data_IF_748882128087
#
_entry.id   IF_748882128087
#
_cell.length_a   1.000
_cell.length_b   1.000
_cell.length_c   1.000
_cell.angle_alpha   90.00
_cell.angle_beta   90.00
_cell.angle_gamma   90.00
#
_symmetry.space_group_name_H-M   'P 1'
#
loop_
_entity.id
_entity.type
_entity.pdbx_description
1 polymer ?
#
# COMPACT_ATOMS: atom_id res chain seq x y z
N UNK A 1 -2.98 71.73 25.93
CA UNK A 1 -1.74 70.94 26.54
C UNK A 1 -1.94 70.35 27.64
N UNK A 2 -2.02 68.85 27.59
CA UNK A 2 -1.72 67.63 28.59
C UNK A 2 -2.31 66.77 28.19
N UNK A 3 -1.81 65.54 27.77
CA UNK A 3 -2.19 63.79 27.87
C UNK A 3 -2.08 63.36 28.42
N UNK A 4 -2.95 62.52 28.94
CA UNK A 4 -3.40 61.47 29.73
C UNK A 4 -3.89 60.10 29.59
N UNK A 5 -3.52 59.28 29.96
CA UNK A 5 -3.56 57.90 28.80
C UNK A 5 -4.23 56.88 29.59
N UNK A 6 -5.19 55.72 28.96
CA UNK A 6 -5.82 54.75 28.97
C UNK A 6 -6.84 54.33 30.39
N UNK A 7 -7.59 53.85 30.36
CA UNK A 7 -8.02 52.19 30.22
C UNK A 7 -9.26 51.66 29.67
N UNK A 8 -8.87 50.27 28.32
CA UNK A 8 -9.47 49.88 27.75
C UNK A 8 -9.67 48.76 28.33
N UNK A 9 -10.75 47.85 29.18
CA UNK A 9 -11.04 47.03 29.90
C UNK A 9 -11.62 46.02 29.22
N UNK A 10 -10.66 44.98 28.44
CA UNK A 10 -11.19 44.14 27.31
C UNK A 10 -11.14 42.54 28.58
N UNK A 11 -12.59 42.43 27.97
CA UNK A 11 -13.30 41.29 29.13
C UNK A 11 -12.47 39.37 28.36
N UNK A 12 -11.70 39.16 29.15
CA UNK A 12 -10.93 37.92 28.97
C UNK A 12 -11.91 36.74 29.17
N UNK A 13 -12.82 35.85 28.07
CA UNK A 13 -13.51 34.96 28.89
C UNK A 13 -12.78 33.91 28.74
N UNK A 14 -11.99 33.26 29.91
CA UNK A 14 -11.42 31.96 30.18
C UNK A 14 -12.31 31.01 30.02
N UNK A 15 -12.26 30.12 28.68
CA UNK A 15 -13.29 29.09 28.36
C UNK A 15 -11.66 27.76 29.27
N UNK A 16 -12.04 27.43 30.71
CA UNK A 16 -11.45 26.24 30.91
C UNK A 16 -12.01 24.91 30.52
N UNK A 17 -11.20 24.74 29.71
CA UNK A 17 -11.85 23.23 28.80
C UNK A 17 -10.64 22.33 29.69
N UNK A 18 -11.28 21.53 30.71
CA UNK A 18 -11.11 20.32 31.78
C UNK A 18 -10.22 19.17 30.78
N UNK A 19 -8.83 19.08 30.97
CA UNK A 19 -8.30 17.85 30.28
C UNK A 19 -8.35 16.73 31.26
N UNK A 20 -9.42 15.56 30.91
CA UNK A 20 -9.15 14.46 31.66
C UNK A 20 -8.24 13.73 31.43
N UNK A 21 -7.37 14.04 32.73
CA UNK A 21 -5.96 13.05 32.91
C UNK A 21 -6.67 12.08 33.41
N UNK A 22 -5.62 10.91 32.51
CA UNK A 22 -6.63 9.23 32.34
C UNK A 22 -6.63 8.47 31.39
N UNK A 23 -5.61 8.78 29.94
CA UNK A 23 -5.56 8.08 29.08
C UNK A 23 -4.53 6.75 29.46
N UNK A 24 -5.31 5.33 30.06
CA UNK A 24 -4.43 4.71 30.38
C UNK A 24 -3.89 4.47 28.70
N UNK A 25 -2.40 4.08 28.97
CA UNK A 25 -1.10 3.52 28.20
C UNK A 25 -1.54 2.26 27.45
N UNK A 26 -2.26 2.18 26.34
CA UNK A 26 -2.19 1.00 26.18
C UNK A 26 -0.78 0.52 25.62
N UNK A 27 -0.70 -0.80 25.55
CA UNK A 27 0.69 -1.46 25.27
C UNK A 27 0.84 -1.87 23.80
N UNK A 28 2.08 -0.76 23.52
CA UNK A 28 2.16 -1.43 22.01
C UNK A 28 1.72 -2.90 21.50
N UNK A 29 1.07 -3.51 21.39
CA UNK A 29 0.93 -4.24 20.57
C UNK A 29 1.63 -3.89 19.00
N UNK A 30 2.47 -4.72 18.72
CA UNK A 30 2.98 -4.48 17.30
C UNK A 30 2.08 -5.71 16.66
N UNK A 31 1.12 -5.21 15.88
CA UNK A 31 0.72 -5.99 14.83
C UNK A 31 1.64 -5.97 13.71
N UNK A 32 1.65 -7.46 13.01
CA UNK A 32 2.97 -7.54 12.09
C UNK A 32 2.26 -6.60 11.23
N UNK A 33 3.76 -6.14 10.73
CA UNK A 33 3.71 -5.33 9.74
C UNK A 33 2.78 -5.47 8.31
N UNK A 34 2.11 -5.51 7.59
CA UNK A 34 1.88 -6.29 6.71
C UNK A 34 1.54 -5.54 5.43
N UNK A 35 2.12 -4.83 5.60
CA UNK A 35 2.36 -3.48 4.29
C UNK A 35 3.89 -2.99 4.07
N UNK A 36 4.76 -3.54 3.56
CA UNK A 36 6.25 -2.54 2.83
C UNK A 36 6.21 -2.68 1.52
N UNK A 37 6.75 -1.21 1.39
CA UNK A 37 6.84 -0.79 -0.24
C UNK A 37 7.74 -2.09 -0.91
N UNK A 38 7.60 -2.78 -2.15
CA UNK A 38 8.13 -3.73 -2.44
C UNK A 38 9.30 -3.51 -3.25
N UNK A 39 10.65 -4.19 -3.24
CA UNK A 39 11.46 -3.73 -3.92
C UNK A 39 11.61 -3.07 -4.99
N UNK A 40 13.18 -2.26 -5.36
CA UNK A 40 12.77 -1.45 -6.66
C UNK A 40 11.86 -0.40 -6.69
N UNK A 41 11.04 -0.53 -5.46
CA UNK A 41 10.18 1.35 -5.84
C UNK A 41 10.93 2.17 -5.25
N UNK A 42 11.11 3.59 -5.68
CA UNK A 42 11.92 4.17 -5.32
C UNK A 42 10.58 5.18 -4.17
N UNK A 43 10.45 4.68 -3.40
CA UNK A 43 9.79 5.17 -2.40
C UNK A 43 10.27 5.56 -0.93
N UNK A 44 9.95 5.61 0.41
CA UNK A 44 9.88 4.99 2.14
C UNK A 44 7.88 4.96 2.23
N UNK A 45 7.99 4.27 2.87
CA UNK A 45 6.66 3.43 3.44
C UNK A 45 6.01 4.72 3.48
N UNK A 46 5.96 5.80 3.94
CA UNK A 46 5.60 7.20 4.29
C UNK A 46 4.76 7.86 3.42
N UNK A 47 5.93 7.83 2.05
CA UNK A 47 4.96 8.01 0.93
C UNK A 47 3.96 7.41 0.24
N UNK A 48 4.62 6.51 0.22
CA UNK A 48 4.00 5.31 -0.44
C UNK A 48 1.95 5.04 0.19
N UNK A 49 2.16 5.29 0.93
CA UNK A 49 0.94 5.11 2.35
C UNK A 49 0.40 6.76 1.78
N UNK A 50 0.77 7.65 1.61
CA UNK A 50 0.35 8.99 1.00
C UNK A 50 -0.23 8.73 -0.29
N UNK A 51 0.54 8.23 -0.95
CA UNK A 51 0.18 7.66 -2.52
C UNK A 51 -0.86 7.15 -2.26
N UNK A 52 -1.15 5.67 -1.58
CA UNK A 52 -1.88 4.92 -1.64
C UNK A 52 -3.39 5.35 -1.42
N UNK A 53 -3.51 6.66 -0.25
CA UNK A 53 -4.72 7.06 0.33
C UNK A 53 -5.23 8.17 -0.49
N UNK A 54 -4.15 9.52 -1.04
CA UNK A 54 -4.55 9.71 -2.12
C UNK A 54 -5.16 9.21 -3.53
N UNK A 55 -5.03 8.00 -4.01
CA UNK A 55 -5.13 7.21 -5.24
C UNK A 55 -7.00 6.93 -4.57
N UNK A 56 -7.11 6.55 -3.10
CA UNK A 56 -8.16 5.71 -2.60
C UNK A 56 -9.50 6.82 -2.53
N UNK A 57 -8.69 8.76 -2.65
CA UNK A 57 -9.88 9.21 -2.20
C UNK A 57 -10.08 9.65 -3.89
N UNK A 58 -9.14 10.26 -4.72
CA UNK A 58 -9.40 10.24 -6.63
C UNK A 58 -10.16 8.80 -7.26
N UNK A 59 -10.25 7.59 -6.67
CA UNK A 59 -10.90 6.48 -6.47
C UNK A 59 -12.40 6.57 -6.19
N UNK A 60 -12.69 7.25 -5.47
CA UNK A 60 -14.22 7.22 -4.11
C UNK A 60 -14.47 8.49 -5.25
N UNK A 61 -13.89 9.31 -5.90
CA UNK A 61 -14.35 10.63 -6.76
C UNK A 61 -14.38 9.92 -7.60
N UNK A 62 -14.65 8.87 -8.12
CA UNK A 62 -14.73 8.38 -10.10
C UNK A 62 -13.23 8.65 -10.64
N UNK A 63 -12.21 9.34 -10.20
CA UNK A 63 -11.49 9.33 -10.34
C UNK A 63 -10.07 8.41 -11.14
N UNK A 64 -9.12 8.34 -12.00
CA UNK A 64 -8.31 7.34 -12.24
C UNK A 64 -7.03 7.73 -11.04
N UNK A 65 -6.60 7.00 -10.73
CA UNK A 65 -5.44 6.90 -10.05
C UNK A 65 -4.54 7.87 -10.59
N UNK A 66 -3.36 7.98 -9.69
CA UNK A 66 -2.16 8.69 -10.02
C UNK A 66 -1.04 7.74 -9.90
N UNK A 67 0.11 7.70 -10.86
CA UNK A 67 1.13 6.63 -10.60
C UNK A 67 2.47 7.77 -10.29
N UNK A 68 3.33 7.34 -10.04
CA UNK A 68 4.71 7.95 -9.41
C UNK A 68 5.97 7.24 -10.67
N UNK A 69 6.96 8.34 -10.95
CA UNK A 69 7.89 8.02 -11.23
C UNK A 69 9.26 8.35 -10.99
N UNK A 70 10.38 7.66 -10.92
CA UNK A 70 11.21 7.92 -10.44
C UNK A 70 11.82 9.42 -10.13
N UNK A 71 12.45 9.46 -11.35
CA UNK A 71 12.38 11.24 -11.19
C UNK A 71 11.65 12.16 -10.27
N UNK A 72 10.24 12.75 -10.30
CA UNK A 72 9.54 12.83 -9.52
C UNK A 72 9.51 12.64 -8.55
N UNK A 73 9.73 11.21 -7.68
CA UNK A 73 10.04 11.17 -6.46
C UNK A 73 11.30 11.89 -6.15
N UNK A 74 12.55 11.48 -6.93
CA UNK A 74 13.23 12.24 -6.41
C UNK A 74 13.27 14.37 -6.04
N UNK A 75 12.32 14.76 -6.92
CA UNK A 75 12.25 15.83 -7.17
C UNK A 75 11.36 16.47 -5.35
N UNK A 76 10.20 15.45 -5.07
CA UNK A 76 9.72 15.62 -4.03
C UNK A 76 10.68 15.47 -2.33
N UNK A 77 11.60 14.54 -2.87
CA UNK A 77 12.58 14.33 -1.93
C UNK A 77 13.75 15.39 -1.44
N UNK A 78 13.81 15.90 -2.40
CA UNK A 78 14.54 17.62 -2.45
C UNK A 78 13.86 18.60 -1.98
N UNK A 79 12.59 18.69 -2.59
CA UNK A 79 11.64 19.56 -1.82
C UNK A 79 11.13 19.31 -0.49
N UNK A 80 11.07 18.20 0.55
CA UNK A 80 10.75 17.98 1.17
C UNK A 80 11.90 18.36 2.56
N UNK A 81 13.09 17.99 1.75
CA UNK A 81 14.02 18.59 2.90
C UNK A 81 13.96 20.09 3.06
N UNK A 82 13.68 21.08 1.79
CA UNK A 82 14.02 22.44 1.49
C UNK A 82 12.30 22.75 2.20
N UNK A 83 11.55 22.18 2.57
CA UNK A 83 10.43 22.82 3.62
C UNK A 83 10.95 22.57 5.23
N UNK A 84 12.19 22.06 5.19
CA UNK A 84 13.10 22.13 6.95
C UNK A 84 13.06 23.73 6.68
N UNK A 85 13.81 23.99 5.88
CA UNK A 85 14.88 25.43 5.86
C UNK A 85 13.45 26.77 5.62
N UNK A 86 12.66 26.17 4.80
CA UNK A 86 11.73 27.55 4.27
C UNK A 86 10.02 26.91 4.01
N UNK A 87 9.16 26.80 5.11
CA UNK A 87 7.54 26.18 4.98
C UNK A 87 7.47 27.13 3.90
N UNK A 88 7.11 27.11 2.95
CA UNK A 88 6.57 28.17 2.01
C UNK A 88 6.47 27.13 0.35
N UNK A 89 5.53 27.56 -0.62
CA UNK A 89 5.26 27.32 -2.09
C UNK A 89 6.95 27.76 -2.70
N UNK A 90 7.75 28.80 -2.15
CA UNK A 90 8.79 29.33 -2.49
C UNK A 90 9.93 28.47 -2.07
N UNK A 91 10.76 27.91 -2.73
CA UNK A 91 12.06 27.46 -2.64
C UNK A 91 13.21 28.13 -1.81
N UNK A 92 13.73 27.43 -0.88
CA UNK A 92 14.69 28.48 0.01
C UNK A 92 15.92 29.40 -0.58
N UNK A 93 15.63 29.27 -2.51
CA UNK A 93 17.16 30.09 -3.09
C UNK A 93 16.15 31.14 -3.66
N UNK A 94 14.71 31.35 -3.82
CA UNK A 94 13.68 32.01 -4.08
C UNK A 94 13.04 31.36 -5.17
N UNK A 95 13.14 31.11 -5.77
CA UNK A 95 13.00 30.45 -7.03
C UNK A 95 11.30 29.67 -6.55
N UNK A 96 10.43 29.50 -8.17
CA UNK A 96 9.71 28.99 -7.82
C UNK A 96 9.32 27.31 -7.28
N UNK A 97 8.31 26.19 -6.57
CA UNK A 97 8.21 25.59 -6.15
C UNK A 97 8.83 24.25 -7.47
N UNK A 98 7.99 24.64 -8.86
CA UNK A 98 8.26 23.33 -9.64
C UNK A 98 9.68 23.65 -10.32
N UNK A 99 10.36 24.86 -10.12
CA UNK A 99 11.94 24.80 -10.69
C UNK A 99 12.82 23.50 -10.44
N UNK A 100 12.62 23.11 -9.34
CA UNK A 100 12.96 21.75 -8.72
C UNK A 100 12.45 20.27 -10.29
N UNK A 101 11.52 20.71 -11.15
CA UNK A 101 11.27 19.45 -11.89
C UNK A 101 12.75 19.51 -13.34
N UNK A 102 12.95 20.86 -13.87
CA UNK A 102 14.18 21.47 -14.05
C UNK A 102 15.40 20.63 -13.76
N UNK A 103 15.35 20.43 -12.37
CA UNK A 103 16.85 19.90 -11.80
C UNK A 103 17.05 18.39 -12.24
N UNK A 104 15.65 17.77 -12.03
CA UNK A 104 15.50 16.14 -12.17
C UNK A 104 15.20 16.15 -13.55
N UNK A 105 15.26 16.73 -14.38
CA UNK A 105 14.53 16.58 -15.92
C UNK A 105 13.38 15.90 -16.19
N UNK A 106 12.15 16.74 -15.83
CA UNK A 106 10.61 16.26 -15.22
C UNK A 106 10.43 17.78 -16.49
N UNK A 107 9.55 17.36 -17.61
CA UNK A 107 8.94 18.05 -18.66
C UNK A 107 7.44 17.99 -18.18
N UNK A 108 6.80 19.35 -18.19
CA UNK A 108 5.18 19.11 -17.18
C UNK A 108 4.44 20.26 -18.55
N UNK A 109 3.37 20.29 -18.36
CA UNK A 109 2.55 20.68 -18.81
C UNK A 109 1.46 21.59 -17.90
N UNK A 110 0.86 20.87 -16.77
CA UNK A 110 0.21 21.83 -15.72
C UNK A 110 1.06 20.89 -14.45
N UNK A 111 1.04 22.06 -13.35
CA UNK A 111 1.64 21.08 -11.94
C UNK A 111 0.59 21.61 -10.97
N UNK A 112 0.84 21.29 -9.90
CA UNK A 112 0.59 21.17 -8.62
C UNK A 112 1.29 20.94 -7.23
N UNK A 113 1.00 21.63 -6.23
CA UNK A 113 1.78 21.33 -4.84
C UNK A 113 0.81 21.46 -4.06
N UNK A 114 1.08 20.62 -2.89
CA UNK A 114 0.25 20.59 -1.36
C UNK A 114 1.69 20.46 -0.71
N UNK A 115 1.71 21.16 0.56
CA UNK A 115 2.50 21.10 1.50
C UNK A 115 1.78 21.14 2.63
N UNK A 116 2.54 19.98 3.63
CA UNK A 116 1.53 19.98 4.94
C UNK A 116 3.34 19.82 6.03
N UNK A 117 2.45 20.23 7.40
CA UNK A 117 3.79 20.26 8.50
C UNK A 117 3.26 19.89 10.16
N UNK A 118 4.03 18.74 10.66
CA UNK A 118 3.71 18.76 12.17
C UNK A 118 2.45 17.53 11.81
N UNK A 119 2.02 16.82 11.04
CA UNK A 119 1.13 15.59 11.01
C UNK A 119 2.21 14.61 10.86
N UNK A 120 1.59 13.20 11.93
CA UNK A 120 2.25 12.68 12.66
C UNK A 120 2.65 11.55 11.74
N UNK A 121 1.36 11.03 10.89
CA UNK A 121 1.28 9.97 9.89
C UNK A 121 0.62 10.63 8.52
N UNK A 122 0.93 9.20 7.03
CA UNK A 122 0.17 9.58 6.14
C UNK A 122 -1.24 9.70 5.94
N UNK A 123 -1.97 9.03 6.81
CA UNK A 123 -3.44 9.11 7.28
C UNK A 123 -3.93 10.68 7.18
N UNK A 124 -3.15 10.78 8.73
CA UNK A 124 -3.77 12.21 8.84
C UNK A 124 -3.54 13.16 8.03
N UNK A 125 -2.58 13.39 7.05
CA UNK A 125 -1.58 14.63 6.63
C UNK A 125 -2.81 14.66 5.42
N UNK A 126 -3.12 12.86 4.90
CA UNK A 126 -4.12 13.39 3.43
C UNK A 126 -5.45 13.46 3.63
N UNK A 127 -5.83 13.38 5.35
CA UNK A 127 -6.90 14.22 5.97
C UNK A 127 -7.28 15.46 5.84
N UNK A 128 -5.76 16.34 6.47
CA UNK A 128 -5.72 17.50 6.20
C UNK A 128 -5.95 18.14 5.15
N UNK A 129 -5.41 17.81 4.03
CA UNK A 129 -5.56 17.97 2.60
C UNK A 129 -6.77 17.95 2.02
N UNK A 130 -7.16 16.89 2.38
CA UNK A 130 -8.63 16.72 2.16
C UNK A 130 -10.10 17.62 2.19
N UNK A 131 -9.49 17.87 3.89
CA UNK A 131 -10.30 18.63 4.53
C UNK A 131 -9.92 20.90 4.08
N UNK A 132 -9.12 20.98 3.28
CA UNK A 132 -8.94 21.93 2.71
C UNK A 132 -9.20 22.20 1.19
N UNK A 133 -9.61 23.26 0.59
CA UNK A 133 -10.93 23.22 -0.54
C UNK A 133 -9.51 23.17 -1.54
N UNK A 134 -7.82 24.27 -1.51
CA UNK A 134 -7.37 23.92 -2.29
C UNK A 134 -6.29 22.84 -2.23
N UNK A 135 -6.13 22.31 -1.59
CA UNK A 135 -5.37 21.10 -1.66
C UNK A 135 -6.07 19.88 -2.12
N UNK A 136 -7.05 20.08 -1.77
CA UNK A 136 -8.56 19.17 -2.20
C UNK A 136 -8.66 18.88 -3.85
N UNK A 137 -8.52 20.56 -3.75
CA UNK A 137 -8.79 20.78 -5.57
C UNK A 137 -7.63 20.16 -6.54
N UNK A 138 -6.36 20.12 -6.05
CA UNK A 138 -5.03 19.27 -6.74
C UNK A 138 -5.35 18.10 -6.54
N UNK A 139 -5.84 17.40 -5.28
CA UNK A 139 -5.66 16.00 -5.40
C UNK A 139 -6.93 15.39 -6.31
N UNK A 140 -8.03 16.21 -6.26
CA UNK A 140 -9.04 15.59 -7.42
C UNK A 140 -8.96 16.62 -8.51
N UNK A 141 -8.05 16.46 -9.35
CA UNK A 141 -8.19 17.50 -10.13
C UNK A 141 -7.60 16.47 -11.02
N UNK A 142 -8.59 16.77 -12.55
CA UNK A 142 -8.80 15.56 -13.32
C UNK A 142 -7.62 15.52 -14.25
N UNK A 143 -6.99 16.50 -14.55
CA UNK A 143 -5.96 16.86 -15.69
C UNK A 143 -4.47 16.34 -15.12
N UNK A 144 -4.67 16.26 -14.18
CA UNK A 144 -3.16 15.28 -13.39
C UNK A 144 -3.14 14.17 -14.01
N UNK A 145 -1.95 13.50 -14.44
CA UNK A 145 -1.97 11.94 -13.83
C UNK A 145 -0.67 11.49 -13.20
N UNK A 146 0.23 12.43 -12.75
CA UNK A 146 1.80 11.76 -11.89
C UNK A 146 1.74 12.28 -10.54
N UNK A 147 1.77 11.70 -9.53
CA UNK A 147 2.31 12.26 -8.17
C UNK A 147 4.04 11.87 -8.03
N UNK A 148 4.50 12.66 -7.12
CA UNK A 148 5.37 12.35 -6.67
C UNK A 148 5.19 12.99 -4.80
N UNK A 149 5.89 12.26 -3.45
CA UNK A 149 5.39 12.10 -2.47
C UNK A 149 6.52 12.64 -1.58
N UNK A 150 6.96 13.84 -0.84
CA UNK A 150 8.15 13.47 -0.01
C UNK A 150 7.50 13.71 1.35
N UNK A 151 8.28 12.85 1.99
CA UNK A 151 8.34 13.32 3.47
C UNK A 151 10.04 13.06 4.04
N UNK A 152 10.38 14.29 5.13
CA UNK A 152 11.01 13.72 5.89
C UNK A 152 10.72 14.38 7.28
N UNK A 153 11.51 14.03 8.29
CA UNK A 153 11.43 14.05 9.50
C UNK A 153 12.63 14.81 10.36
N UNK A 154 12.31 15.97 11.07
CA UNK A 154 13.92 16.54 11.58
C UNK A 154 13.57 16.95 12.93
N UNK A 155 13.72 16.37 14.42
CA UNK A 155 13.35 16.24 15.77
C UNK A 155 13.59 17.72 15.96
N UNK A 156 14.67 18.65 15.50
CA UNK A 156 15.25 19.83 15.68
C UNK A 156 14.12 21.01 14.88
N UNK A 157 13.14 20.56 14.42
CA UNK A 157 13.06 21.10 13.30
C UNK A 157 11.27 22.37 13.70
N UNK A 158 10.87 23.15 13.33
CA UNK A 158 9.69 23.66 14.01
C UNK A 158 8.43 22.36 13.99
N UNK A 159 8.14 22.41 12.85
CA UNK A 159 7.21 20.93 13.28
C UNK A 159 7.41 19.29 12.99
N UNK A 160 8.95 19.38 13.45
CA UNK A 160 8.57 17.56 13.39
C UNK A 160 8.76 17.07 11.86
N UNK A 161 7.97 17.01 10.92
CA UNK A 161 7.53 16.01 9.88
C UNK A 161 6.95 17.18 9.24
N UNK A 162 7.14 17.50 8.08
CA UNK A 162 7.39 17.81 6.54
C UNK A 162 6.44 16.61 5.16
N UNK A 163 5.94 17.29 5.08
CA UNK A 163 4.87 16.70 3.58
C UNK A 163 4.78 17.10 3.07
N UNK A 164 4.56 16.63 1.53
CA UNK A 164 5.00 17.03 0.32
C UNK A 164 3.83 16.56 -1.05
N UNK A 165 3.13 16.86 -1.77
CA UNK A 165 2.88 16.27 -2.92
C UNK A 165 3.18 16.90 -4.28
N UNK A 166 3.80 16.83 -5.33
CA UNK A 166 3.80 17.55 -6.15
C UNK A 166 2.79 16.64 -7.29
N UNK A 167 2.07 16.95 -8.31
CA UNK A 167 1.66 16.86 -9.28
C UNK A 167 1.80 17.04 -10.41
N UNK A 168 1.21 16.66 -11.76
CA UNK A 168 2.09 17.25 -12.73
C UNK A 168 0.85 16.04 -13.95
N UNK A 169 1.13 16.79 -15.02
CA UNK A 169 0.35 16.25 -16.29
C UNK A 169 1.79 16.84 -17.00
N UNK A 170 2.23 16.37 -18.51
CA UNK A 170 2.76 16.47 -19.49
C UNK A 170 3.42 15.49 -19.96
N UNK A 171 4.43 14.53 -19.12
CA UNK A 171 5.23 13.00 -19.58
C UNK A 171 3.50 12.20 -19.84
N UNK A 172 4.15 12.22 -21.41
CA UNK A 172 3.09 11.64 -22.31
C UNK A 172 3.26 9.72 -22.26
N UNK A 173 2.98 8.95 -21.25
CA UNK A 173 3.03 8.06 -20.56
C UNK A 173 2.01 7.40 -21.28
N UNK A 174 2.45 6.65 -22.80
CA UNK A 174 1.44 5.48 -22.97
C UNK A 174 1.93 4.08 -22.41
N UNK A 175 1.40 3.58 -21.30
CA UNK A 175 1.64 2.60 -21.02
C UNK A 175 1.43 1.35 -21.61
N UNK A 176 2.52 0.47 -21.89
CA UNK A 176 2.25 -0.40 -22.45
C UNK A 176 2.44 -1.82 -21.89
N UNK A 177 2.79 -2.08 -20.60
CA UNK A 177 3.17 -2.58 -19.54
C UNK A 177 2.33 -2.98 -18.75
N UNK A 178 1.59 -3.77 -17.96
CA UNK A 178 1.65 -3.59 -16.29
C UNK A 178 2.00 -4.68 -15.89
N UNK A 179 2.71 -5.05 -14.46
CA UNK A 179 3.32 -6.04 -13.70
C UNK A 179 2.88 -5.80 -12.48
N UNK A 180 2.29 -6.70 -11.44
CA UNK A 180 2.69 -6.67 -10.43
C UNK A 180 4.10 -7.00 -9.27
N UNK A 181 4.48 -6.08 -8.54
CA UNK A 181 5.28 -6.24 -7.69
C UNK A 181 4.97 -6.74 -5.83
N UNK A 182 5.46 -7.18 -5.81
CA UNK A 182 5.19 -7.51 -3.94
C UNK A 182 5.06 -9.39 -3.77
N UNK A 183 5.37 -10.01 -2.37
CA UNK A 183 4.89 -11.47 -2.33
C UNK A 183 3.22 -11.09 -1.93
N UNK A 184 2.49 -12.00 -2.29
CA UNK A 184 1.37 -11.43 -1.64
C UNK A 184 1.16 -12.60 -0.67
N UNK A 185 1.28 -12.21 0.79
CA UNK A 185 0.42 -12.66 1.80
C UNK A 185 -1.14 -12.95 1.68
N UNK A 186 -2.00 -14.01 0.79
CA UNK A 186 -3.14 -14.12 0.26
C UNK A 186 -3.95 -14.87 1.63
N UNK A 187 -3.75 -14.63 2.85
CA UNK A 187 -4.59 -15.00 4.33
C UNK A 187 -4.99 -13.51 4.18
N UNK A 188 -4.33 -12.10 4.15
CA UNK A 188 -5.24 -11.22 4.27
C UNK A 188 -6.10 -10.49 3.09
N UNK A 189 -7.09 -9.27 3.52
CA UNK A 189 -7.40 -8.80 2.33
C UNK A 189 -6.54 -8.14 1.40
N UNK A 190 -7.23 -8.37 0.20
CA UNK A 190 -6.26 -7.90 -1.08
C UNK A 190 -6.08 -5.70 -0.35
N UNK A 191 -5.94 -5.15 0.21
CA UNK A 191 -5.79 -4.24 0.67
C UNK A 191 -4.51 -4.08 1.65
N UNK A 192 -4.47 -5.01 2.10
CA UNK A 192 -3.64 -5.38 3.54
C UNK A 192 -2.12 -6.14 2.63
N UNK A 193 -1.98 -6.80 0.84
CA UNK A 193 -1.00 -7.48 0.76
C UNK A 193 -0.01 -6.31 0.52
N UNK A 194 0.28 -5.29 0.22
CA UNK A 194 0.85 -4.33 -0.15
C UNK A 194 1.89 -4.32 -1.49
N UNK A 195 0.92 -4.84 -2.15
CA UNK A 195 1.03 -5.09 -3.32
C UNK A 195 1.42 -3.85 -4.94
N UNK A 196 2.49 -3.54 -5.39
CA UNK A 196 2.47 -2.58 -6.03
C UNK A 196 2.37 -2.52 -7.65
N UNK A 197 1.65 -2.05 -8.48
CA UNK A 197 1.84 -2.32 -9.88
C UNK A 197 2.78 -1.01 -10.90
N UNK A 198 3.64 -1.96 -11.28
CA UNK A 198 4.50 -1.50 -12.23
C UNK A 198 4.07 -1.74 -13.56
N UNK A 199 4.02 -0.19 -14.09
CA UNK A 199 3.84 0.10 -15.50
C UNK A 199 4.98 0.42 -16.21
N UNK A 200 5.34 0.26 -17.65
CA UNK A 200 6.04 0.14 -18.33
C UNK A 200 5.75 1.33 -19.24
N UNK A 201 6.29 2.45 -19.60
CA UNK A 201 6.60 3.37 -21.01
C UNK A 201 7.95 4.44 -21.27
N UNK A 202 7.88 4.40 -22.60
CA UNK A 202 9.07 4.46 -23.14
C UNK A 202 9.89 5.81 -22.72
N UNK A 203 9.37 6.36 -21.42
CA UNK A 203 10.11 7.12 -21.00
C UNK A 203 10.72 6.74 -19.53
N UNK A 204 10.29 5.61 -19.01
CA UNK A 204 10.58 4.81 -17.79
C UNK A 204 9.27 4.24 -17.21
N UNK A 205 9.81 3.65 -16.19
CA UNK A 205 8.32 2.96 -15.45
C UNK A 205 7.76 3.95 -14.50
N UNK A 206 6.57 3.56 -14.20
CA UNK A 206 5.37 4.12 -13.02
C UNK A 206 5.29 3.38 -12.54
N UNK A 207 4.72 3.34 -10.92
CA UNK A 207 4.51 2.85 -9.81
C UNK A 207 3.24 3.21 -9.21
N UNK A 208 2.41 2.36 -8.65
CA UNK A 208 1.35 2.87 -7.66
C UNK A 208 0.78 1.62 -6.85
N UNK A 209 0.46 1.82 -5.48
CA UNK A 209 -0.19 0.78 -4.49
C UNK A 209 -1.30 0.35 -5.29
N UNK A 210 -1.73 -1.09 -5.29
CA UNK A 210 -2.91 -1.78 -6.08
C UNK A 210 -3.84 -1.63 -4.58
N UNK A 211 -5.22 -1.65 -5.04
CA UNK A 211 -6.21 -1.86 -4.00
C UNK A 211 -7.00 -2.74 -4.39
N UNK A 212 -8.00 -3.48 -3.62
CA UNK A 212 -9.01 -3.79 -3.97
C UNK A 212 -9.96 -3.04 -4.62
N UNK A 213 -10.51 -1.51 -5.09
CA UNK A 213 -10.71 -1.09 -5.89
C UNK A 213 -10.50 -1.37 -7.21
N UNK A 214 -8.83 -1.76 -7.31
CA UNK A 214 -8.34 -2.24 -8.77
C UNK A 214 -8.47 -3.55 -9.18
N UNK A 215 -9.16 -4.25 -8.23
CA UNK A 215 -9.22 -5.89 -7.94
C UNK A 215 -10.24 -6.12 -9.09
N UNK A 216 -10.25 -6.27 -9.91
CA UNK A 216 -11.50 -7.20 -11.15
C UNK A 216 -11.58 -8.18 -11.07
N UNK A 217 -11.08 -9.40 -10.39
CA UNK A 217 -11.00 -11.01 -10.00
C UNK A 217 -10.23 -11.40 -8.96
N UNK A 218 -10.92 -12.06 -8.19
CA UNK A 218 -10.21 -12.55 -7.05
C UNK A 218 -10.96 -14.34 -7.54
N UNK A 219 -9.86 -15.42 -7.47
CA UNK A 219 -10.46 -16.46 -7.45
C UNK A 219 -9.76 -17.58 -7.27
N UNK A 220 -10.04 -18.44 -6.71
CA UNK A 220 -9.67 -19.79 -6.01
C UNK A 220 -9.54 -21.20 -6.70
N UNK A 221 -8.66 -21.97 -7.43
CA UNK A 221 -8.61 -23.02 -7.74
C UNK A 221 -7.69 -24.08 -7.58
N UNK A 222 -8.04 -25.06 -6.80
CA UNK A 222 -7.08 -26.07 -6.55
C UNK A 222 -5.88 -25.60 -5.31
N UNK A 223 -6.34 -24.93 -4.07
CA UNK A 223 -5.28 -24.36 -3.20
C UNK A 223 -4.65 -22.95 -3.81
N UNK A 224 -4.68 -22.86 -5.22
CA UNK A 224 -3.87 -21.38 -5.52
C UNK A 224 -5.21 -20.18 -5.82
N UNK A 225 -4.72 -18.93 -5.30
CA UNK A 225 -5.82 -17.61 -5.61
C UNK A 225 -5.34 -16.90 -6.17
N UNK A 226 -6.12 -16.56 -7.34
CA UNK A 226 -5.03 -15.76 -8.17
C UNK A 226 -5.59 -14.33 -8.34
N UNK A 227 -5.23 -13.49 -8.09
CA UNK A 227 -6.07 -11.56 -7.84
C UNK A 227 -5.52 -11.15 -9.29
N UNK A 228 -6.78 -10.93 -10.14
CA UNK A 228 -6.78 -10.02 -11.51
C UNK A 228 -6.88 -8.05 -11.39
N UNK A 229 -5.82 -7.58 -11.56
CA UNK A 229 -5.86 -6.25 -11.49
C UNK A 229 -6.03 -5.79 -12.51
N UNK A 230 -6.69 -4.52 -12.81
CA UNK A 230 -7.35 -3.83 -14.42
C UNK A 230 -6.86 -2.53 -14.38
N UNK A 231 -5.86 -1.61 -14.86
CA UNK A 231 -5.10 -0.42 -14.56
C UNK A 231 -5.50 0.61 -16.08
N UNK A 232 -5.59 1.55 -16.04
CA UNK A 232 -5.33 2.49 -17.35
C UNK A 232 -5.78 1.12 -18.68
N UNK A 233 -6.37 0.40 -18.59
CA UNK A 233 -6.80 -0.77 -19.74
C UNK A 233 -5.73 -1.26 -20.01
N UNK A 234 -4.91 -2.14 -19.22
CA UNK A 234 -4.00 -3.26 -18.78
C UNK A 234 -4.92 -4.12 -17.80
N UNK A 235 -4.10 -5.16 -17.85
CA UNK A 235 -4.63 -6.22 -17.18
C UNK A 235 -3.38 -6.85 -16.56
N UNK A 236 -3.28 -7.05 -15.42
CA UNK A 236 -1.83 -8.24 -15.15
C UNK A 236 -2.91 -9.15 -13.46
N UNK A 237 -2.35 -9.99 -13.60
CA UNK A 237 -2.79 -11.01 -12.58
C UNK A 237 -1.43 -12.22 -11.71
N UNK A 238 -2.06 -11.98 -9.98
CA UNK A 238 -0.89 -12.61 -9.75
C UNK A 238 -1.43 -13.95 -8.57
N UNK A 239 -0.70 -14.99 -8.59
CA UNK A 239 -1.53 -15.97 -8.28
C UNK A 239 -0.20 -16.24 -6.93
N UNK A 240 -0.85 -16.60 -6.18
CA UNK A 240 -0.20 -17.43 -5.31
C UNK A 240 -0.77 -18.76 -4.20
N UNK A 241 -0.19 -19.68 -3.26
CA UNK A 241 -1.17 -20.43 -2.82
C UNK A 241 -0.70 -21.54 -4.01
N UNK A 242 -0.92 -22.48 -3.84
CA UNK A 242 -0.33 -23.93 -4.48
C UNK A 242 1.32 -24.14 -3.68
N UNK A 243 0.85 -24.56 -2.68
CA UNK A 243 2.00 -25.66 -2.13
C UNK A 243 2.25 -26.63 -3.27
N UNK A 244 3.21 -26.84 -3.53
CA UNK A 244 3.13 -28.04 -4.63
C UNK A 244 2.12 -28.93 -3.60
N UNK A 245 1.15 -29.07 -4.75
CA UNK A 245 0.38 -30.76 -3.97
C UNK A 245 1.58 -31.60 -3.96
N UNK A 246 1.94 -32.11 -3.05
CA UNK A 246 2.82 -33.19 -3.02
C UNK A 246 1.54 -33.84 -2.39
N UNK A 247 1.85 -35.51 -3.22
CA UNK A 247 0.56 -36.16 -2.97
C UNK A 247 0.79 -36.78 -1.57
N UNK A 248 -0.07 -36.88 -1.11
CA UNK A 248 0.07 -37.28 0.41
C UNK A 248 0.61 -36.53 1.75
N UNK A 249 0.65 -34.92 1.25
CA UNK A 249 0.49 -34.22 2.28
C UNK A 249 -0.77 -33.77 2.89
N UNK A 250 -1.88 -34.57 3.26
CA UNK A 250 -3.22 -34.58 3.79
C UNK A 250 -2.96 -32.91 4.89
N UNK A 251 -2.23 -32.64 5.27
CA UNK A 251 -2.46 -32.02 6.65
C UNK A 251 -1.89 -30.08 6.28
N UNK A 252 -1.14 -30.24 4.65
CA UNK A 252 -0.64 -29.16 4.49
C UNK A 252 0.34 -28.42 5.02
N UNK A 253 1.20 -29.50 6.14
CA UNK A 253 2.18 -28.33 6.52
C UNK A 253 3.72 -28.37 6.10
N UNK A 254 3.38 -28.67 4.50
CA UNK A 254 4.68 -28.67 3.69
C UNK A 254 5.87 -30.55 3.78
N UNK A 255 5.15 -31.33 4.65
CA UNK A 255 5.93 -32.56 4.30
C UNK A 255 4.83 -34.01 4.46
N UNK A 256 5.11 -34.65 4.10
CA UNK A 256 4.54 -35.93 3.79
C UNK A 256 4.98 -37.19 4.76
N UNK A 257 3.87 -37.50 6.17
CA UNK A 257 4.39 -37.97 7.23
C UNK A 257 3.31 -38.77 7.51
N UNK A 258 3.31 -39.42 8.91
CA UNK A 258 2.86 -40.06 9.89
C UNK A 258 1.05 -39.43 9.80
N UNK A 259 1.28 -37.93 10.48
CA UNK A 259 -0.10 -37.40 10.55
C UNK A 259 -0.85 -37.68 9.15
N UNK A 260 -0.05 -37.38 7.89
CA UNK A 260 -1.44 -37.45 7.15
C UNK A 260 -1.87 -38.72 6.47
N UNK A 261 -0.96 -39.99 7.02
CA UNK A 261 -1.64 -40.75 6.96
C UNK A 261 -2.93 -41.71 8.12
N UNK A 262 -3.08 -40.68 9.18
CA UNK A 262 -3.43 -40.96 10.21
C UNK A 262 -4.50 -40.16 9.43
N UNK A 263 -4.76 -39.16 9.01
CA UNK A 263 -5.55 -38.06 8.68
C UNK A 263 -6.49 -39.07 6.95
N UNK A 264 -6.05 -40.00 6.18
CA UNK A 264 -6.23 -40.14 4.97
C UNK A 264 -7.32 -41.55 5.93
N UNK A 265 -6.89 -42.38 6.42
CA UNK A 265 -7.25 -43.03 7.27
C UNK A 265 -8.15 -42.91 8.12
N UNK A 266 -8.48 -41.51 8.58
CA UNK A 266 -9.66 -41.34 9.57
C UNK A 266 -10.68 -41.13 8.74
N UNK A 267 -10.38 -40.30 7.53
CA UNK A 267 -11.31 -39.76 6.72
C UNK A 267 -11.75 -41.68 5.73
N UNK A 268 -10.89 -42.33 5.62
CA UNK A 268 -11.59 -44.02 4.97
C UNK A 268 -11.85 -44.74 5.98
N UNK A 269 -12.26 -44.34 7.49
CA UNK A 269 -13.11 -45.12 8.66
C UNK A 269 -14.22 -44.13 8.46
N UNK A 270 -15.12 -43.15 7.82
CA UNK A 270 -16.23 -42.00 8.26
C UNK A 270 -15.86 -41.48 9.14
N UNK A 271 -14.50 -41.05 9.84
CA UNK A 271 -14.58 -40.47 11.23
C UNK A 271 -14.40 -38.93 10.94
N UNK A 272 -14.03 -38.53 10.08
CA UNK A 272 -14.06 -37.04 9.43
C UNK A 272 -14.18 -37.00 8.20
N UNK A 273 -14.56 -35.86 7.73
CA UNK A 273 -14.56 -34.95 6.29
C UNK A 273 -13.60 -34.43 6.14
N UNK A 274 -12.79 -34.72 4.96
CA UNK A 274 -11.73 -33.45 4.44
C UNK A 274 -12.62 -32.41 3.41
N UNK A 275 -12.07 -31.64 3.21
CA UNK A 275 -12.00 -30.28 2.63
C UNK A 275 -11.44 -31.08 1.05
N UNK A 276 -11.74 -30.19 0.00
CA UNK A 276 -11.92 -30.79 -1.62
C UNK A 276 -9.97 -30.84 -2.00
N UNK A 277 -9.49 -29.85 -0.94
CA UNK A 277 -8.44 -29.95 -1.23
C UNK A 277 -7.26 -30.89 -0.58
N UNK A 278 -7.86 -31.01 0.64
CA UNK A 278 -7.15 -32.42 1.34
C UNK A 278 -7.58 -33.79 1.15
N UNK A 279 -8.80 -33.91 0.22
CA UNK A 279 -9.43 -35.16 -0.65
C UNK A 279 -8.15 -35.07 -1.44
N UNK A 280 -8.22 -34.24 -2.37
CA UNK A 280 -7.49 -34.19 -3.76
C UNK A 280 -5.97 -34.80 -3.26
N UNK A 281 -5.39 -34.11 -1.83
CA UNK A 281 -3.75 -34.64 -1.62
C UNK A 281 -3.63 -36.06 -0.83
N UNK A 282 -5.62 -36.88 -0.51
CA UNK A 282 -5.24 -38.17 -0.20
C UNK A 282 -5.29 -39.07 -0.76
N UNK A 283 -5.75 -39.02 -1.98
CA UNK A 283 -6.06 -39.50 -2.95
C UNK A 283 -4.70 -39.81 -3.57
N UNK A 284 -3.97 -40.59 -3.27
CA UNK A 284 -2.73 -40.35 -3.84
C UNK A 284 -2.38 -41.40 -5.08
N UNK A 285 -3.30 -42.21 -5.14
CA UNK A 285 -3.71 -43.27 -6.63
C UNK A 285 -4.53 -42.49 -7.68
N UNK A 286 -5.29 -41.39 -7.26
CA UNK A 286 -6.01 -41.02 -8.62
C UNK A 286 -7.27 -42.05 -8.91
N UNK A 287 -7.90 -42.70 -7.72
CA UNK A 287 -9.08 -43.28 -8.64
C UNK A 287 -10.26 -42.91 -7.89
N UNK A 288 -9.73 -41.88 -7.65
CA UNK A 288 -11.00 -40.71 -7.00
C UNK A 288 -11.85 -40.86 -5.51
N UNK A 289 -11.33 -42.04 -4.80
CA UNK A 289 -11.92 -42.59 -3.51
C UNK A 289 -10.63 -42.58 -2.89
N UNK A 290 -11.43 -41.66 -1.24
CA UNK A 290 -9.68 -42.09 0.09
C UNK A 290 -10.19 -42.92 0.75
N UNK A 291 -9.07 -43.98 0.40
CA UNK A 291 -9.29 -45.51 1.16
C UNK A 291 -8.22 -45.99 2.14
N UNK A 292 -8.34 -47.00 2.45
CA UNK A 292 -7.04 -47.54 3.10
C UNK A 292 -6.09 -47.73 2.19
N UNK A 293 -5.84 -48.08 1.16
CA UNK A 293 -4.86 -47.91 -0.21
C UNK A 293 -4.15 -46.63 0.04
N UNK A 294 -5.14 -45.44 0.04
CA UNK A 294 -4.26 -44.17 -0.38
C UNK A 294 -3.49 -43.73 1.04
N UNK A 295 -3.79 -44.59 2.42
CA UNK A 295 -3.77 -44.29 4.00
C UNK A 295 -2.37 -44.71 3.89
N UNK A 296 -1.84 -46.13 3.15
CA UNK A 296 -0.96 -47.34 3.50
C UNK A 296 -0.17 -46.47 2.23
N UNK A 297 -0.59 -45.71 0.88
CA UNK A 297 0.49 -45.24 0.10
C UNK A 297 1.13 -44.48 0.83
N UNK A 298 0.73 -43.05 1.29
CA UNK A 298 1.00 -42.08 1.89
C UNK A 298 2.11 -42.78 3.25
N UNK A 299 1.73 -44.03 4.26
CA UNK A 299 2.45 -44.16 4.70
C UNK A 299 3.92 -44.95 4.20
N UNK A 300 3.99 -45.22 3.17
CA UNK A 300 5.02 -45.71 2.54
C UNK A 300 6.18 -44.38 1.94
N UNK A 301 5.23 -43.49 1.34
CA UNK A 301 6.03 -42.20 1.05
C UNK A 301 6.50 -42.16 2.43
N UNK A 302 5.95 -41.47 3.44
CA UNK A 302 6.75 -40.78 4.57
C UNK A 302 7.82 -42.02 5.48
N UNK A 303 7.96 -43.24 5.13
CA UNK A 303 9.12 -43.83 4.96
C UNK A 303 10.37 -44.01 3.86
N UNK A 304 9.84 -43.46 3.14
CA UNK A 304 11.31 -42.99 1.78
C UNK A 304 10.95 -44.86 1.02
N UNK A 305 9.91 -45.39 0.86
CA UNK A 305 10.11 -47.18 0.85
C UNK A 305 9.46 -47.20 -1.01
N UNK A 306 9.11 -45.52 -1.38
CA UNK A 306 8.63 -45.32 -2.87
C UNK A 306 8.77 -43.77 -3.10
#
# INVERSE_FOLDING_TARGET
MKRTIALLTVFLMLIALCIPAGAAKLPDEELPSVRSVPAGVPASQQEWDVLRLTNAERMNAGLEPLTMFAAMQTATDIRALELIESFSHTRPDGTDCFTVFDEVGVSWSSVGENIAAGYPTAAAVVEGWMNSPGHRANILNTGFKHIGVGYTYSQNSDYGAYWVQLFCTGWSCHYSAFEILGEPDMSTPVDSLGLAGRFTCGEGDCWLPLTSAMCTGDTTQNGVRTLTFSCFGLTASVSCGGAQQLPGDVNGDGTVNVTDAVLALRRAMGIIELTDEQFLRADVNGDGNVDVTDALTIMRISMGLI
#
